data_IF_575378803494
#
_entry.id   IF_575378803494
#
_cell.length_a   1.000
_cell.length_b   1.000
_cell.length_c   1.000
_cell.angle_alpha   90.00
_cell.angle_beta   90.00
_cell.angle_gamma   90.00
#
_symmetry.space_group_name_H-M   'P 1'
#
loop_
_entity.id
_entity.type
_entity.pdbx_description
1 polymer ?
#
# COMPACT_ATOMS: atom_id res chain seq x y z
N UNK A 1 -18.42 -8.79 -17.35
CA UNK A 1 -18.81 -7.73 -16.72
C UNK A 1 -17.76 -7.50 -16.03
N UNK A 2 -17.25 -6.18 -15.58
CA UNK A 2 -16.34 -5.54 -15.35
C UNK A 2 -15.76 -6.27 -13.37
N UNK A 3 -14.99 -6.48 -13.08
CA UNK A 3 -14.40 -6.88 -11.65
C UNK A 3 -13.99 -5.31 -10.97
N UNK A 4 -15.11 -4.64 -10.16
CA UNK A 4 -14.15 -3.92 -9.46
C UNK A 4 -13.32 -4.38 -8.42
N UNK A 5 -13.53 -5.87 -7.70
CA UNK A 5 -12.33 -5.88 -6.53
C UNK A 5 -11.40 -7.08 -7.34
N UNK A 6 -10.68 -6.97 -6.55
CA UNK A 6 -9.73 -6.25 -5.50
C UNK A 6 -9.43 -4.87 -6.23
N UNK A 7 -9.75 -3.81 -5.77
CA UNK A 7 -9.58 -2.63 -6.60
C UNK A 7 -8.24 -2.41 -6.04
N UNK A 8 -7.32 -1.21 -7.05
CA UNK A 8 -5.63 -1.04 -6.86
C UNK A 8 -5.40 -0.53 -5.08
N UNK A 9 -6.04 0.05 -4.58
CA UNK A 9 -6.13 0.55 -3.21
C UNK A 9 -6.64 -0.84 -2.45
N UNK A 10 -7.25 -1.54 -2.54
CA UNK A 10 -6.76 -2.94 -1.91
C UNK A 10 -6.05 -3.58 -2.16
N UNK A 11 -5.56 -4.03 -3.40
CA UNK A 11 -4.00 -4.63 -3.42
C UNK A 11 -3.37 -3.95 -2.83
N UNK A 12 -2.65 -2.85 -3.09
CA UNK A 12 -1.74 -2.01 -2.08
C UNK A 12 -1.73 -1.90 -0.77
N UNK A 13 -3.33 -2.21 0.27
CA UNK A 13 -3.17 -2.22 1.32
C UNK A 13 -2.93 -3.81 1.66
N UNK A 14 -3.36 -4.66 0.58
CA UNK A 14 -2.72 -6.24 1.11
C UNK A 14 -1.15 -6.47 0.76
N UNK A 15 -0.50 -5.63 -0.04
CA UNK A 15 0.80 -5.51 -0.07
C UNK A 15 1.56 -5.31 0.90
N UNK A 16 0.74 -3.87 1.46
CA UNK A 16 1.50 -3.06 2.83
C UNK A 16 1.24 -4.02 3.62
N UNK A 17 0.07 -4.55 3.79
CA UNK A 17 0.21 -5.29 5.32
C UNK A 17 0.93 -6.89 5.32
N UNK A 18 0.93 -7.58 4.30
CA UNK A 18 2.32 -8.33 3.82
C UNK A 18 3.43 -7.88 4.63
N UNK A 19 3.95 -6.71 3.80
CA UNK A 19 5.27 -6.15 3.93
C UNK A 19 5.94 -6.04 5.65
N UNK A 20 4.40 -5.32 5.68
CA UNK A 20 4.89 -5.00 7.43
C UNK A 20 4.57 -6.19 8.44
N UNK A 21 4.12 -6.78 8.36
CA UNK A 21 3.57 -8.12 8.95
C UNK A 21 4.43 -9.18 9.03
N UNK A 22 4.71 -9.31 7.64
CA UNK A 22 5.47 -10.59 7.65
C UNK A 22 6.74 -10.62 6.85
N UNK A 23 7.20 -9.40 6.91
CA UNK A 23 8.88 -9.24 5.98
C UNK A 23 9.29 -8.10 7.22
N UNK A 24 9.04 -6.86 7.74
CA UNK A 24 9.61 -6.00 8.54
C UNK A 24 10.30 -7.18 9.87
N UNK A 25 9.26 -7.94 10.23
CA UNK A 25 9.87 -8.76 11.43
C UNK A 25 11.64 -9.02 11.15
N UNK A 26 11.68 -9.41 10.05
CA UNK A 26 12.98 -10.38 9.50
C UNK A 26 13.77 -9.33 8.75
N UNK A 27 13.56 -8.08 9.42
CA UNK A 27 14.91 -7.26 9.10
C UNK A 27 15.14 -6.20 10.15
N UNK A 28 16.42 -6.20 9.62
CA UNK A 28 17.31 -5.14 10.60
C UNK A 28 17.89 -4.24 9.78
N UNK A 29 18.35 -3.18 10.78
CA UNK A 29 19.04 -1.92 10.41
C UNK A 29 18.90 -1.41 8.71
N UNK A 30 19.41 -1.23 8.13
CA UNK A 30 19.14 0.00 6.64
C UNK A 30 17.77 -0.98 5.92
N UNK A 31 18.12 -2.22 5.77
CA UNK A 31 16.94 -2.66 5.30
C UNK A 31 15.47 -2.82 6.16
N UNK A 32 15.36 -2.75 6.91
CA UNK A 32 14.34 -2.71 7.97
C UNK A 32 13.66 -1.14 7.63
N UNK A 33 14.92 -0.11 7.57
CA UNK A 33 14.41 1.12 7.20
C UNK A 33 13.91 1.22 5.98
N UNK A 34 14.47 1.10 5.15
CA UNK A 34 14.17 1.44 3.78
C UNK A 34 12.74 0.48 3.75
N UNK A 35 12.65 -0.53 4.09
CA UNK A 35 10.94 -1.01 4.17
C UNK A 35 10.03 -0.05 4.77
N UNK A 36 10.40 0.30 6.35
CA UNK A 36 9.50 1.57 6.22
C UNK A 36 9.32 2.12 5.84
N UNK A 37 10.32 3.27 4.82
CA UNK A 37 9.85 4.40 3.99
C UNK A 37 8.74 3.68 2.92
N UNK A 38 9.43 2.36 2.35
CA UNK A 38 8.62 1.62 1.96
C UNK A 38 6.80 1.87 1.96
N UNK A 39 6.97 1.66 2.69
CA UNK A 39 5.96 0.93 3.37
C UNK A 39 4.78 2.93 3.84
N UNK A 40 5.83 3.12 4.11
CA UNK A 40 5.17 4.65 4.48
C UNK A 40 4.62 5.32 2.85
N UNK A 41 5.65 4.91 1.89
CA UNK A 41 5.17 5.62 0.65
C UNK A 41 3.63 4.44 0.31
N UNK A 42 4.00 3.45 0.22
CA UNK A 42 2.70 2.40 -0.08
C UNK A 42 1.36 3.50 0.36
N UNK A 43 1.22 3.44 2.08
CA UNK A 43 0.09 4.20 2.37
C UNK A 43 -0.28 5.29 2.44
N UNK A 44 0.78 6.33 1.40
CA UNK A 44 0.96 7.43 0.70
C UNK A 44 -0.13 7.05 0.06
N UNK A 45 0.24 6.29 -1.43
CA UNK A 45 -0.05 6.09 -2.44
C UNK A 45 -1.67 5.37 -2.69
N UNK A 46 -1.78 4.73 -1.02
CA UNK A 46 -3.38 4.08 -0.83
C UNK A 46 -4.82 5.06 -0.54
N UNK A 47 -3.43 6.24 0.21
CA UNK A 47 -5.11 7.26 0.54
C UNK A 47 -5.44 7.76 -0.76
N UNK A 48 -4.04 8.61 -1.35
CA UNK A 48 -4.35 9.02 -3.10
C UNK A 48 -5.71 8.54 -3.85
N UNK A 49 -5.07 7.15 -3.93
CA UNK A 49 -6.26 6.44 -4.88
C UNK A 49 -7.31 6.59 -4.30
N UNK A 50 -7.67 6.18 -2.94
CA UNK A 50 -8.83 6.70 -2.47
C UNK A 50 -9.64 7.72 -2.61
N UNK A 51 -9.00 9.00 -2.83
CA UNK A 51 -9.18 10.17 -2.41
C UNK A 51 -9.74 10.40 -4.11
N UNK A 52 -8.55 10.02 -5.00
CA UNK A 52 -8.80 10.38 -6.42
C UNK A 52 -10.22 9.41 -6.78
N UNK A 53 -10.25 8.41 -6.56
CA UNK A 53 -11.79 7.60 -6.40
C UNK A 53 -13.21 8.06 -6.40
N UNK A 54 -12.65 8.96 -5.59
CA UNK A 54 -14.33 9.59 -4.79
C UNK A 54 -13.89 11.17 -5.89
N UNK A 55 -12.98 11.75 -6.14
CA UNK A 55 -13.03 13.00 -6.79
C UNK A 55 -13.04 12.98 -8.06
N UNK A 56 -12.80 11.75 -8.49
CA UNK A 56 -12.88 11.67 -10.33
C UNK A 56 -13.81 12.33 -10.59
N UNK A 57 -13.99 13.08 -11.05
CA UNK A 57 -14.09 12.69 -12.27
C UNK A 57 -13.82 13.95 -12.72
N UNK A 58 -13.77 13.57 -12.30
CA UNK A 58 -13.78 14.39 -12.88
C UNK A 58 -13.51 14.70 -14.00
#
# INVERSE_FOLDING_TARGET
>A
MPIDRPTAAELLSAVREHLTERLAPTLEGQPAFHLRVATNALAIVERTLAEGETMDRA
#
